data_IF_126110339584
#
_entry.id   IF_126110339584
#
_cell.length_a   1.000
_cell.length_b   1.000
_cell.length_c   1.000
_cell.angle_alpha   90.00
_cell.angle_beta   90.00
_cell.angle_gamma   90.00
#
_symmetry.space_group_name_H-M   'P 1'
#
loop_
_entity.id
_entity.type
_entity.pdbx_description
1 polymer ?
#
# COMPACT_ATOMS: atom_id res chain seq x y z
N UNK A 1 2.86 15.04 -16.01
CA UNK A 1 2.34 14.13 -14.58
C UNK A 1 0.64 14.65 -14.61
N UNK A 2 -0.04 13.37 -14.38
CA UNK A 2 -1.37 13.56 -14.28
C UNK A 2 -1.55 13.96 -12.76
N UNK A 3 -2.56 14.98 -12.42
CA UNK A 3 -3.01 15.97 -11.07
C UNK A 3 -3.46 14.54 -10.48
N UNK A 4 -2.20 14.12 -9.37
CA UNK A 4 -3.63 13.74 -8.31
C UNK A 4 -4.31 14.53 -6.96
N UNK A 5 -5.46 13.96 -6.45
CA UNK A 5 -5.66 14.84 -5.13
C UNK A 5 -5.18 14.53 -4.30
N UNK A 6 -4.70 15.22 -3.07
CA UNK A 6 -3.72 14.33 -2.54
C UNK A 6 -4.93 14.56 -0.88
N UNK A 7 -5.35 13.03 -0.62
CA UNK A 7 -6.55 12.72 0.51
C UNK A 7 -5.98 12.00 1.64
N UNK A 8 -6.03 12.92 2.68
CA UNK A 8 -6.00 11.71 4.13
C UNK A 8 -6.76 10.76 4.21
N UNK A 9 -6.75 9.66 4.47
CA UNK A 9 -8.01 8.32 4.98
C UNK A 9 -7.45 7.86 6.09
N UNK A 10 -8.39 8.06 6.96
CA UNK A 10 -8.62 7.15 8.28
C UNK A 10 -8.93 4.87 7.97
N UNK A 11 -7.80 4.75 8.25
CA UNK A 11 -7.65 2.86 7.96
C UNK A 11 -8.09 2.30 9.37
N UNK A 12 -8.33 3.04 10.37
CA UNK A 12 -8.43 2.08 11.36
C UNK A 12 -10.01 0.71 11.71
N UNK A 13 -10.73 1.54 10.66
CA UNK A 13 -11.67 0.21 10.06
C UNK A 13 -11.72 -0.18 9.41
N UNK A 14 -10.71 0.04 8.27
CA UNK A 14 -10.80 -0.71 6.75
C UNK A 14 -9.61 -1.89 7.08
N UNK A 15 -10.78 -2.55 6.26
CA UNK A 15 -10.26 -4.01 5.92
C UNK A 15 -9.30 -4.31 4.29
N UNK A 16 -8.21 -4.27 4.67
CA UNK A 16 -7.40 -4.11 3.44
C UNK A 16 -6.92 -5.62 3.20
N UNK A 17 -6.84 -5.91 1.79
CA UNK A 17 -6.60 -7.27 1.34
C UNK A 17 -4.94 -6.67 0.35
N UNK A 18 -4.35 -7.68 0.74
CA UNK A 18 -2.68 -7.62 -0.01
C UNK A 18 -2.69 -8.96 -0.78
N UNK A 19 -2.29 -9.14 -2.25
CA UNK A 19 -2.67 -10.32 -3.09
C UNK A 19 -0.97 -10.25 -2.93
N UNK A 20 -0.11 -11.49 -3.04
CA UNK A 20 1.43 -11.80 -2.98
C UNK A 20 1.73 -11.30 -1.50
N UNK A 21 3.16 -11.24 -1.00
CA UNK A 21 3.56 -11.77 -0.21
C UNK A 21 5.52 -11.43 -0.48
N UNK A 22 6.07 -10.68 -1.35
CA UNK A 22 7.27 -10.25 -1.91
C UNK A 22 7.79 -9.30 -1.62
N UNK A 23 8.54 -8.54 -1.60
CA UNK A 23 9.73 -7.81 -0.96
C UNK A 23 8.65 -6.30 -1.43
N UNK A 24 8.09 -6.09 -1.98
CA UNK A 24 7.12 -4.89 -2.38
C UNK A 24 5.85 -5.17 -1.74
N UNK A 25 5.37 -5.94 -1.64
CA UNK A 25 4.14 -6.09 -0.53
C UNK A 25 4.28 -6.12 1.02
N UNK A 26 5.30 -7.00 1.94
CA UNK A 26 6.44 -6.02 2.41
C UNK A 26 6.01 -4.77 2.72
N UNK A 27 7.30 -4.19 1.84
CA UNK A 27 7.07 -2.53 2.15
C UNK A 27 5.58 -1.96 2.71
N UNK A 28 5.01 -2.11 1.52
CA UNK A 28 3.33 -1.60 1.48
C UNK A 28 2.78 -1.99 2.96
N UNK A 29 2.56 -3.29 3.19
CA UNK A 29 2.37 -3.79 4.62
C UNK A 29 2.47 -2.89 5.94
N UNK A 30 3.89 -2.98 5.83
CA UNK A 30 4.72 -1.76 6.55
C UNK A 30 4.09 -0.48 7.07
N UNK A 31 4.32 -0.03 6.07
CA UNK A 31 3.43 0.98 5.53
C UNK A 31 2.08 1.70 6.01
N UNK A 32 1.14 0.59 5.97
CA UNK A 32 -0.45 0.56 6.40
C UNK A 32 -0.08 0.20 7.61
N UNK A 33 0.61 -0.55 8.61
CA UNK A 33 0.38 -1.14 9.64
C UNK A 33 0.57 -0.12 10.48
N UNK A 34 1.43 1.67 10.28
CA UNK A 34 1.36 2.49 11.02
C UNK A 34 0.27 3.40 11.36
N UNK A 35 -0.76 2.86 10.12
CA UNK A 35 -2.12 3.85 10.58
C UNK A 35 -2.98 3.12 11.12
N UNK A 36 -3.05 1.42 11.78
CA UNK A 36 -4.42 1.07 12.20
C UNK A 36 -4.92 0.13 11.49
N UNK A 37 -4.60 -0.04 10.10
CA UNK A 37 -5.19 -1.18 9.30
C UNK A 37 -5.24 -2.41 9.59
N UNK A 38 -6.75 -3.02 9.70
CA UNK A 38 -7.05 -4.70 9.23
C UNK A 38 -6.07 -5.15 8.00
N UNK A 39 -5.32 -5.67 8.34
CA UNK A 39 -4.75 -6.52 6.78
C UNK A 39 -4.86 -7.59 6.80
N UNK A 40 -5.21 -8.37 5.86
CA UNK A 40 -4.90 -9.90 5.23
C UNK A 40 -4.16 -9.72 4.22
N UNK A 41 -3.51 -11.07 4.22
CA UNK A 41 -2.42 -11.43 3.06
C UNK A 41 -2.41 -12.85 2.65
N UNK A 42 -3.06 -12.85 1.79
CA UNK A 42 -3.17 -13.36 0.33
C UNK A 42 -2.25 -13.77 -0.37
N UNK A 43 -0.75 -15.51 -0.24
CA UNK A 43 0.19 -15.99 -0.90
C UNK A 43 0.29 -17.36 -0.90
N UNK A 44 0.89 -17.81 -1.68
CA UNK A 44 1.30 -19.44 -1.43
C UNK A 44 2.63 -19.29 -1.03
N UNK A 45 3.15 -18.10 -0.90
CA UNK A 45 4.63 -18.48 0.19
C UNK A 45 4.88 -17.10 0.89
N UNK A 46 5.03 -16.92 1.73
CA UNK A 46 5.66 -15.35 2.76
C UNK A 46 6.89 -14.85 2.20
N UNK A 47 7.38 -13.65 2.44
CA UNK A 47 8.66 -13.45 2.74
C UNK A 47 9.04 -13.64 4.35
N UNK A 48 10.09 -14.18 4.83
CA UNK A 48 10.42 -15.15 6.45
C UNK A 48 9.78 -13.85 7.26
N UNK A 49 9.84 -12.16 6.99
CA UNK A 49 9.57 -11.27 7.77
C UNK A 49 8.52 -11.03 7.66
N UNK A 50 7.68 -11.32 6.95
CA UNK A 50 6.14 -11.22 6.99
C UNK A 50 5.71 -12.40 8.04
N UNK A 51 5.92 -13.54 8.10
CA UNK A 51 6.15 -14.66 9.19
C UNK A 51 5.66 -13.92 10.37
N UNK A 52 7.32 -13.16 10.59
CA UNK A 52 7.47 -12.90 12.10
C UNK A 52 6.46 -11.87 12.32
N UNK A 53 6.15 -10.35 11.52
CA UNK A 53 5.04 -9.46 12.07
C UNK A 53 3.98 -10.15 12.48
N UNK A 54 3.67 -9.15 13.73
CA UNK A 54 2.22 -9.38 14.22
C UNK A 54 1.16 -8.51 14.10
N UNK A 55 -0.23 -8.95 14.15
CA UNK A 55 -0.96 -8.45 13.48
C UNK A 55 -1.55 -8.59 12.70
N UNK A 56 -1.36 -9.80 11.23
CA UNK A 56 -1.78 -9.93 10.13
C UNK A 56 -2.51 -10.89 10.19
N UNK A 57 -3.34 -11.16 9.51
CA UNK A 57 -3.96 -12.45 8.85
C UNK A 57 -3.70 -12.84 7.74
N UNK A 58 -2.87 -14.13 7.99
CA UNK A 58 -1.61 -14.53 6.90
C UNK A 58 -2.48 -15.45 6.50
N UNK A 59 -2.57 -15.98 5.16
CA UNK A 59 -3.62 -16.84 4.53
C UNK A 59 -2.95 -17.46 3.09
N UNK A 60 -2.04 -18.81 3.53
CA UNK A 60 -1.13 -19.13 2.70
C UNK A 60 -1.53 -20.45 1.80
N UNK A 61 -2.08 -19.86 0.57
CA UNK A 61 -2.58 -20.48 -0.73
C UNK A 61 -2.62 -18.66 -2.07
N UNK A 62 -3.00 -19.20 -3.14
CA UNK A 62 -3.37 -18.50 -4.28
C UNK A 62 -4.45 -18.24 -3.86
N UNK A 63 -4.54 -16.96 -4.47
CA UNK A 63 -5.68 -15.70 -4.73
C UNK A 63 -6.74 -16.62 -5.37
N UNK A 64 -7.79 -16.28 -4.24
CA UNK A 64 -9.86 -16.83 -4.57
C UNK A 64 -10.45 -15.04 -4.96
N UNK A 65 -11.22 -15.63 -5.87
CA UNK A 65 -12.31 -14.59 -5.90
C UNK A 65 -13.28 -14.20 -4.36
N UNK A 66 -13.35 -14.89 -4.09
CA UNK A 66 -13.76 -14.83 -2.52
C UNK A 66 -12.94 -14.11 -1.77
N UNK A 67 -11.65 -13.88 -1.55
CA UNK A 67 -10.74 -13.10 -0.69
C UNK A 67 -11.30 -11.52 -0.89
N UNK A 68 -12.05 -11.11 -1.87
CA UNK A 68 -12.05 -9.82 -2.17
C UNK A 68 -13.49 -9.66 -1.30
N UNK A 69 -14.24 -10.71 -0.60
CA UNK A 69 -15.53 -10.44 0.37
C UNK A 69 -14.92 -9.35 1.40
N UNK A 70 -15.55 -8.03 1.34
CA UNK A 70 -15.61 -7.14 2.82
C UNK A 70 -14.39 -6.97 2.99
N UNK A 71 -13.82 -6.29 1.57
CA UNK A 71 -12.74 -5.82 1.02
C UNK A 71 -13.36 -4.02 0.89
N UNK A 72 -11.91 -3.35 1.54
CA UNK A 72 -12.35 -1.80 1.17
C UNK A 72 -11.46 -1.25 0.30
N UNK A 73 -9.85 -1.86 0.56
CA UNK A 73 -8.89 -1.68 -0.21
C UNK A 73 -8.34 -2.80 -0.47
N UNK A 74 -7.55 -2.69 -1.42
CA UNK A 74 -6.64 -4.03 -2.17
C UNK A 74 -5.54 -3.33 -2.25
N UNK A 75 -4.52 -4.35 -1.87
CA UNK A 75 -3.06 -3.83 -2.46
C UNK A 75 -2.56 -5.35 -3.39
N UNK A 76 -2.18 -4.89 -4.53
CA UNK A 76 -2.17 -6.14 -5.31
C UNK A 76 -0.87 -6.30 -6.18
N UNK A 77 0.22 -7.25 -5.61
CA UNK A 77 1.45 -6.85 -5.33
C UNK A 77 2.19 -8.71 -5.60
N UNK A 78 1.48 -9.28 -6.67
CA UNK A 78 2.32 -10.66 -7.00
C UNK A 78 3.57 -10.26 -8.01
N UNK A 79 4.22 -11.79 -8.22
CA UNK A 79 4.99 -11.81 -9.66
C UNK A 79 3.81 -12.46 -11.22
N UNK A 80 2.74 -12.47 -11.12
CA UNK A 80 2.29 -12.53 -12.11
C UNK A 80 1.24 -11.51 -12.83
N UNK A 81 1.57 -10.48 -13.97
CA UNK A 81 1.24 -9.42 -14.31
C UNK A 81 -0.26 -9.80 -14.71
N UNK A 82 -0.91 -11.19 -15.34
CA UNK A 82 -2.03 -11.14 -15.91
C UNK A 82 -3.12 -11.98 -14.61
N UNK A 83 -2.66 -12.42 -13.77
CA UNK A 83 -3.21 -12.41 -12.35
C UNK A 83 -3.82 -10.78 -11.73
N UNK A 84 -2.77 -9.95 -11.66
CA UNK A 84 -2.92 -8.46 -11.12
C UNK A 84 -3.73 -7.81 -11.69
N UNK A 85 -3.76 -8.32 -13.22
CA UNK A 85 -4.74 -7.51 -14.19
C UNK A 85 -6.26 -7.98 -13.94
N UNK A 86 -6.27 -9.24 -13.62
CA UNK A 86 -7.64 -9.95 -13.02
C UNK A 86 -8.21 -9.28 -12.00
N UNK A 87 -7.57 -9.33 -10.75
CA UNK A 87 -8.08 -8.95 -9.76
C UNK A 87 -7.99 -7.23 -9.73
N UNK A 88 -7.49 -6.75 -10.41
CA UNK A 88 -7.51 -5.53 -10.27
C UNK A 88 -9.35 -5.19 -11.31
N UNK A 89 -9.64 -5.60 -12.32
CA UNK A 89 -10.89 -6.10 -12.70
C UNK A 89 -12.12 -6.53 -11.64
N UNK A 90 -11.58 -7.03 -11.04
CA UNK A 90 -12.60 -7.49 -10.07
C UNK A 90 -13.07 -6.74 -8.94
N UNK A 91 -12.09 -5.97 -8.50
CA UNK A 91 -11.57 -4.97 -7.65
C UNK A 91 -12.75 -3.49 -8.06
N UNK A 92 -12.55 -3.08 -9.29
CA UNK A 92 -13.50 -2.18 -9.69
C UNK A 92 -14.40 -2.56 -10.33
N UNK A 93 -14.92 -3.76 -10.54
CA UNK A 93 -16.38 -4.03 -10.72
C UNK A 93 -16.99 -4.04 -9.35
N UNK A 94 -16.83 -4.12 -8.36
CA UNK A 94 -17.01 -4.49 -6.88
C UNK A 94 -16.65 -2.49 -6.49
N UNK A 95 -16.20 -2.10 -6.58
CA UNK A 95 -15.78 -0.38 -6.18
C UNK A 95 -14.62 -0.65 -5.01
N UNK A 96 -13.54 -1.43 -5.07
CA UNK A 96 -13.20 -1.90 -4.34
C UNK A 96 -11.41 -0.70 -4.76
N UNK A 97 -11.12 0.11 -3.77
CA UNK A 97 -9.67 0.77 -4.12
C UNK A 97 -8.51 0.06 -4.11
N UNK A 98 -7.97 -0.20 -5.25
CA UNK A 98 -7.28 -0.72 -5.32
C UNK A 98 -5.19 -0.19 -5.86
N UNK A 99 -4.43 -0.30 -5.72
CA UNK A 99 -3.02 -0.43 -5.99
C UNK A 99 -2.20 -1.69 -6.59
N UNK A 100 -2.01 -1.40 -7.95
CA UNK A 100 -1.10 -2.65 -8.62
C UNK A 100 0.08 -2.22 -8.54
N UNK A 101 1.00 -3.09 -8.33
CA UNK A 101 2.02 -2.80 -8.59
C UNK A 101 2.91 -3.36 -9.99
N UNK A 102 2.35 -4.13 -10.78
CA UNK A 102 2.84 -4.18 -12.03
C UNK A 102 2.43 -3.28 -12.87
N UNK A 103 1.37 -2.56 -12.75
CA UNK A 103 0.46 -1.58 -13.44
C UNK A 103 0.34 -0.11 -12.96
N UNK A 104 0.78 1.23 -12.71
CA UNK A 104 0.22 2.12 -12.22
C UNK A 104 -0.97 2.63 -13.11
N UNK A 105 -1.27 2.65 -14.09
CA UNK A 105 -2.55 2.57 -15.14
C UNK A 105 -3.62 2.16 -14.55
N UNK A 106 -3.38 0.97 -13.64
CA UNK A 106 -4.72 0.49 -13.18
C UNK A 106 -4.65 0.95 -11.21
N UNK A 107 -3.92 1.71 -11.31
CA UNK A 107 -4.17 2.58 -9.39
C UNK A 107 -4.78 3.41 -9.49
N UNK A 108 -5.77 3.57 -8.30
CA UNK A 108 -6.89 4.77 -8.12
C UNK A 108 -5.85 5.06 -6.72
N UNK A 109 -5.18 4.80 -6.17
CA UNK A 109 -4.36 6.02 -5.20
C UNK A 109 -2.50 5.05 -5.30
N UNK A 110 -1.56 5.83 -4.91
CA UNK A 110 -0.35 5.83 -4.99
C UNK A 110 0.00 5.70 -3.41
N UNK A 111 1.10 5.02 -2.98
CA UNK A 111 1.73 5.01 -1.75
C UNK A 111 2.73 6.08 -1.73
N UNK A 112 2.68 7.50 -0.80
CA UNK A 112 3.18 8.19 -0.63
C UNK A 112 4.47 7.74 0.62
N UNK A 113 5.64 8.77 -0.20
CA UNK A 113 6.79 8.79 1.10
C UNK A 113 6.17 9.20 2.33
N UNK A 114 6.29 8.85 3.41
CA UNK A 114 5.58 9.36 4.42
C UNK A 114 6.35 9.95 5.68
N UNK A 115 6.18 11.14 6.19
CA UNK A 115 7.09 11.60 7.37
C UNK A 115 5.78 11.84 8.39
N UNK A 116 5.88 11.11 9.53
CA UNK A 116 4.75 10.99 10.27
C UNK A 116 5.83 11.83 11.70
N UNK A 117 5.29 12.54 12.70
CA UNK A 117 5.85 13.25 13.59
C UNK A 117 4.30 13.05 14.48
N UNK A 118 4.45 13.96 15.62
CA UNK A 118 3.23 13.74 16.99
C UNK A 118 2.07 15.02 16.33
N UNK A 119 2.20 15.63 15.62
CA UNK A 119 1.35 16.50 15.61
C UNK A 119 0.79 17.07 13.41
N UNK A 120 1.77 16.18 13.01
CA UNK A 120 2.13 16.28 11.51
C UNK A 120 2.08 15.35 10.67
N UNK A 121 1.57 14.64 10.04
CA UNK A 121 1.43 13.60 8.89
C UNK A 121 1.80 14.62 7.26
N UNK A 122 2.60 13.97 6.66
CA UNK A 122 3.31 14.58 4.99
C UNK A 122 3.14 13.58 4.33
N UNK A 123 2.76 13.71 3.66
CA UNK A 123 2.65 12.83 2.30
C UNK A 123 3.10 13.07 1.14
N UNK A 124 4.10 12.82 0.40
CA UNK A 124 4.86 13.17 -0.63
C UNK A 124 4.59 12.08 -1.74
N UNK A 125 4.21 12.46 -3.28
CA UNK A 125 4.44 11.76 -4.26
C UNK A 125 4.49 12.46 -5.49
N UNK A 126 5.17 12.15 -6.19
CA UNK A 126 5.56 12.35 -7.56
C UNK A 126 5.36 11.59 -8.88
N UNK A 127 3.82 11.38 -8.38
CA UNK A 127 2.92 10.76 -9.55
C UNK A 127 3.45 9.35 -10.59
N UNK A 128 4.27 9.11 -9.23
CA UNK A 128 4.93 7.69 -9.59
C UNK A 128 5.99 7.73 -10.98
N UNK A 129 6.54 8.82 -11.08
CA UNK A 129 7.23 9.08 -12.17
C UNK A 129 8.68 8.80 -11.47
N UNK A 130 9.24 9.65 -10.72
CA UNK A 130 10.47 9.26 -9.63
C UNK A 130 10.84 8.86 -8.42
N UNK A 131 11.07 7.87 -8.43
CA UNK A 131 10.90 7.80 -6.70
C UNK A 131 12.25 8.08 -6.24
N UNK A 132 13.46 8.61 -6.48
CA UNK A 132 14.48 9.61 -6.26
C UNK A 132 14.34 11.10 -6.06
N UNK A 133 13.47 11.90 -6.39
CA UNK A 133 12.99 13.08 -6.22
C UNK A 133 11.89 13.43 -5.18
N UNK A 134 10.94 11.91 -4.89
CA UNK A 134 9.90 12.21 -3.98
C UNK A 134 11.05 11.91 -2.39
N UNK A 135 12.17 10.57 -2.51
CA UNK A 135 13.04 10.52 -1.85
C UNK A 135 13.61 11.65 -1.28
N UNK A 136 14.35 12.54 -1.72
CA UNK A 136 14.79 13.65 -1.98
C UNK A 136 14.11 14.70 -0.86
N UNK A 137 12.83 15.15 -1.55
CA UNK A 137 12.18 16.05 -1.06
C UNK A 137 11.40 15.60 0.65
N UNK A 138 11.35 14.46 0.90
CA UNK A 138 11.08 13.47 2.08
C UNK A 138 11.99 13.88 3.06
N UNK A 139 13.51 13.65 2.74
CA UNK A 139 14.82 14.07 3.72
C UNK A 139 14.37 15.68 3.97
N UNK A 140 14.44 16.44 2.71
CA UNK A 140 14.79 18.23 3.03
C UNK A 140 13.77 18.41 4.18
N UNK A 141 12.39 17.61 4.01
CA UNK A 141 11.21 18.39 4.37
C UNK A 141 11.28 17.71 6.37
N UNK A 142 12.00 16.11 6.20
CA UNK A 142 12.26 15.60 7.48
C UNK A 142 12.87 16.53 8.36
N UNK A 143 14.37 17.00 8.10
CA UNK A 143 15.18 17.47 8.50
C UNK A 143 14.64 18.69 8.89
N UNK A 144 13.90 19.90 8.29
CA UNK A 144 13.72 21.05 8.72
C UNK A 144 12.72 20.88 9.87
N UNK A 145 11.90 20.08 9.68
CA UNK A 145 10.70 19.61 10.72
C UNK A 145 11.11 19.50 12.33
N UNK A 146 12.55 18.40 11.87
CA UNK A 146 13.37 18.50 13.27
C UNK A 146 14.46 19.86 13.63
N UNK A 147 14.64 20.45 12.72
CA UNK A 147 15.37 21.81 12.93
C UNK A 147 14.30 23.12 14.01
N UNK A 148 13.19 22.57 13.64
CA UNK A 148 12.03 24.42 14.24
C UNK A 148 12.00 23.55 15.05
N UNK A 149 11.57 22.03 15.75
CA UNK A 149 11.10 21.77 16.76
C UNK A 149 12.72 21.65 18.03
N UNK A 150 13.72 22.29 17.86
CA UNK A 150 14.63 22.47 19.01
C UNK A 150 14.52 24.00 19.09
#
# INVERSE_FOLDING_TARGET
MKPYFPMFVNLEDKRILVVGAGTIATRRIKALMKFGASIRVVAPLFEHELERMEGLDLINRGFTPGDLEDVDIAVIATNNAPLNEEIARMCEVRGIIKNVSSDQTLCDFFFPATIMTDDIIVGICSGGNDPSVTKKARSDIEEYLKEKRR
#
